data_IF_806195150055
#
_entry.id   IF_806195150055
#
_cell.length_a   1.000
_cell.length_b   1.000
_cell.length_c   1.000
_cell.angle_alpha   90.00
_cell.angle_beta   90.00
_cell.angle_gamma   90.00
#
_symmetry.space_group_name_H-M   'P 1'
#
loop_
_entity.id
_entity.type
_entity.pdbx_description
1 polymer ?
#
# COMPACT_ATOMS: atom_id res chain seq x y z
N UNK A 1 0.39 12.10 13.43
CA UNK A 1 0.15 10.63 12.72
C UNK A 1 0.13 9.00 13.00
N UNK A 2 -0.55 8.54 11.87
CA UNK A 2 -0.94 6.83 12.51
C UNK A 2 0.36 6.29 11.83
N UNK A 3 1.52 5.58 12.30
CA UNK A 3 2.28 5.29 11.97
C UNK A 3 2.57 3.42 12.12
N UNK A 4 2.33 3.08 13.49
CA UNK A 4 1.98 1.55 13.26
C UNK A 4 0.88 1.04 13.53
N UNK A 5 0.82 -0.43 12.95
CA UNK A 5 -0.94 -0.99 12.57
C UNK A 5 -1.46 -0.98 14.42
N UNK A 6 -0.93 -0.93 15.22
CA UNK A 6 -1.54 -0.18 16.85
C UNK A 6 -1.74 1.07 17.00
N UNK A 7 -1.28 1.78 16.09
CA UNK A 7 -2.18 3.23 16.08
C UNK A 7 -3.34 3.54 14.86
N UNK A 8 -3.28 2.85 14.07
CA UNK A 8 -4.17 2.83 13.32
C UNK A 8 -5.24 1.83 13.35
N UNK A 9 -5.70 1.09 14.01
CA UNK A 9 -6.31 0.66 14.96
C UNK A 9 -7.00 1.58 15.81
N UNK A 10 -6.25 1.86 16.67
CA UNK A 10 -6.75 2.35 17.95
C UNK A 10 -7.62 4.09 17.42
N UNK A 11 -6.50 4.83 16.48
CA UNK A 11 -7.35 5.84 15.85
C UNK A 11 -8.23 6.09 14.61
N UNK A 12 -8.38 4.58 14.46
CA UNK A 12 -9.75 4.47 13.71
C UNK A 12 -9.49 5.21 11.78
N UNK A 13 -7.78 5.55 11.77
CA UNK A 13 -7.48 6.30 10.23
C UNK A 13 -5.77 6.17 10.20
N UNK A 14 -5.36 6.58 9.49
CA UNK A 14 -4.50 6.06 8.63
C UNK A 14 -4.27 6.07 6.83
N UNK A 15 -3.33 6.44 6.44
CA UNK A 15 -3.08 6.69 5.03
C UNK A 15 -2.67 4.90 4.61
N UNK A 16 -2.53 4.93 3.24
CA UNK A 16 -2.55 3.19 2.62
C UNK A 16 -1.23 2.23 3.18
N UNK A 17 -0.10 2.57 3.58
CA UNK A 17 1.09 2.59 4.14
C UNK A 17 0.44 2.22 5.70
N UNK A 18 -0.16 2.66 6.35
CA UNK A 18 -0.91 2.55 7.67
C UNK A 18 -1.97 1.38 7.74
N UNK A 19 -2.66 1.40 6.81
CA UNK A 19 -3.67 0.82 6.74
C UNK A 19 -3.17 -0.82 6.21
N UNK A 20 -2.26 -0.91 5.11
CA UNK A 20 -1.90 -2.30 4.89
C UNK A 20 -0.77 -2.87 6.28
N UNK A 21 -0.46 -2.54 7.19
CA UNK A 21 0.34 -2.68 8.05
C UNK A 21 -0.64 -3.03 8.98
N UNK A 22 -1.66 -2.48 9.12
CA UNK A 22 -2.98 -2.90 10.43
C UNK A 22 -3.59 -4.19 9.56
N UNK A 23 -3.63 -3.88 8.19
CA UNK A 23 -4.05 -5.51 7.34
C UNK A 23 -3.14 -6.66 7.41
N UNK A 24 -2.53 -6.34 7.53
CA UNK A 24 -1.19 -7.21 7.68
C UNK A 24 -1.23 -8.07 8.97
N UNK A 25 -0.74 -7.19 10.08
CA UNK A 25 -1.05 -7.77 11.08
C UNK A 25 -1.88 -8.39 11.60
N UNK A 26 -3.74 -7.97 11.03
CA UNK A 26 -4.86 -8.36 11.12
C UNK A 26 -4.66 -9.79 10.82
N UNK A 27 -4.23 -10.03 9.64
CA UNK A 27 -4.03 -11.65 8.92
C UNK A 27 -3.32 -12.46 9.02
N UNK A 28 -2.44 -12.35 10.15
CA UNK A 28 -1.25 -12.95 10.31
C UNK A 28 -1.40 -13.03 11.66
N UNK A 29 -2.11 -12.42 12.45
CA UNK A 29 -2.80 -12.47 14.02
C UNK A 29 -3.76 -13.67 13.99
N UNK A 30 -4.25 -13.93 12.75
CA UNK A 30 -5.67 -15.22 12.35
C UNK A 30 -4.71 -16.32 11.47
N UNK A 31 -3.53 -16.55 11.64
CA UNK A 31 -2.76 -17.46 11.05
C UNK A 31 -2.82 -17.32 9.30
N UNK A 32 -2.92 -16.03 8.76
CA UNK A 32 -3.05 -16.30 7.35
C UNK A 32 -1.60 -15.61 6.92
N UNK A 33 -0.85 -16.08 6.17
CA UNK A 33 0.06 -15.44 5.64
C UNK A 33 0.07 -14.53 5.09
N UNK A 34 0.63 -13.35 5.23
CA UNK A 34 0.43 -12.11 4.44
C UNK A 34 1.75 -10.97 3.96
N UNK A 35 1.91 -10.49 2.87
CA UNK A 35 2.64 -9.52 2.80
C UNK A 35 1.71 -8.57 2.19
N UNK A 36 3.40 -7.43 1.66
CA UNK A 36 3.04 -6.07 1.05
C UNK A 36 3.43 -6.12 -0.39
N UNK A 37 2.56 -5.42 -0.95
CA UNK A 37 2.16 -5.23 -2.80
C UNK A 37 2.65 -3.91 -2.82
N UNK A 38 3.05 -3.14 -3.83
CA UNK A 38 3.00 -1.99 -4.00
C UNK A 38 2.35 -1.47 -5.65
N UNK A 39 1.97 -0.17 -5.51
CA UNK A 39 1.63 0.46 -6.75
C UNK A 39 2.69 1.59 -7.31
N UNK A 40 3.30 2.13 -7.94
CA UNK A 40 3.35 3.54 -8.10
C UNK A 40 2.65 4.20 -9.03
N UNK A 41 1.89 5.30 -8.39
CA UNK A 41 0.47 5.99 -9.33
C UNK A 41 1.17 7.27 -9.21
N UNK A 42 0.34 7.99 -10.33
CA UNK A 42 0.15 9.16 -10.39
C UNK A 42 -0.71 10.25 -9.70
N UNK A 43 0.24 11.28 -8.84
CA UNK A 43 -0.37 11.90 -7.53
C UNK A 43 -1.50 12.66 -7.99
N UNK A 44 -1.49 13.44 -8.99
CA UNK A 44 -2.83 14.31 -9.58
C UNK A 44 -3.61 13.77 -10.91
N UNK A 45 -3.67 14.24 -12.05
CA UNK A 45 -4.46 13.99 -13.49
C UNK A 45 -3.39 13.80 -14.57
N UNK A 46 -2.17 14.44 -14.20
CA UNK A 46 -1.04 14.18 -15.41
C UNK A 46 0.07 13.75 -14.74
N UNK A 47 1.04 13.53 -15.51
CA UNK A 47 2.50 12.81 -14.68
C UNK A 47 2.95 13.91 -14.36
N UNK A 48 3.26 15.63 -15.36
CA UNK A 48 3.42 16.31 -14.05
C UNK A 48 3.33 16.72 -12.76
N UNK A 49 2.04 15.81 -12.26
CA UNK A 49 1.81 16.27 -10.83
C UNK A 49 2.84 15.31 -9.61
N UNK A 50 3.75 14.48 -10.34
CA UNK A 50 4.63 13.50 -9.89
C UNK A 50 3.80 12.15 -9.68
N UNK A 51 4.51 11.51 -8.60
CA UNK A 51 4.00 10.19 -8.33
C UNK A 51 4.17 10.00 -7.01
N UNK A 52 3.81 8.41 -6.32
CA UNK A 52 3.79 8.13 -5.33
C UNK A 52 3.39 6.76 -4.73
N UNK A 53 3.95 6.01 -4.15
CA UNK A 53 3.74 4.81 -3.87
C UNK A 53 2.69 4.59 -3.04
N UNK A 54 1.28 3.29 -3.78
CA UNK A 54 0.40 2.74 -2.90
C UNK A 54 0.87 1.79 -2.22
N UNK A 55 0.17 1.51 -0.95
CA UNK A 55 0.45 0.04 -0.57
C UNK A 55 -0.69 -0.24 -0.62
N UNK A 56 -0.61 -2.22 -1.06
CA UNK A 56 -1.20 -2.99 -1.04
C UNK A 56 -1.02 -4.30 -0.07
N UNK A 57 -1.95 -5.17 0.18
CA UNK A 57 -1.45 -6.35 0.84
C UNK A 57 -1.58 -7.84 0.03
N UNK A 58 -0.67 -9.08 0.19
CA UNK A 58 -1.12 -9.92 -0.36
C UNK A 58 -1.48 -10.93 0.71
N UNK A 59 -2.13 -12.12 0.58
CA UNK A 59 -2.39 -13.01 1.43
C UNK A 59 -2.79 -14.38 0.51
N UNK A 60 -2.39 -15.49 1.39
CA UNK A 60 -2.32 -16.86 1.22
C UNK A 60 -3.49 -17.27 1.38
N UNK A 61 -4.25 -17.59 0.56
CA UNK A 61 -5.71 -18.58 0.84
C UNK A 61 -4.94 -20.51 1.12
N UNK A 62 -4.62 -21.31 1.57
CA UNK A 62 -4.54 -22.29 1.78
C UNK A 62 -5.72 -23.11 0.81
N UNK A 63 -6.55 -22.48 1.48
CA UNK A 63 -7.73 -23.56 0.75
C UNK A 63 -7.93 -23.31 -1.06
N UNK A 64 -7.34 -22.60 -1.27
CA UNK A 64 -7.32 -22.33 -2.98
C UNK A 64 -5.98 -22.09 -3.72
N UNK A 65 -4.79 -22.36 -2.66
CA UNK A 65 -3.39 -22.75 -2.75
C UNK A 65 -3.35 -21.77 -3.84
N UNK A 66 -3.51 -20.06 -3.33
CA UNK A 66 -2.94 -18.86 -4.15
C UNK A 66 -2.80 -18.05 -3.28
N UNK A 67 -2.25 -16.91 -3.87
CA UNK A 67 -1.96 -15.78 -3.02
C UNK A 67 -3.24 -14.51 -3.91
N UNK A 68 -3.77 -13.72 -2.88
CA UNK A 68 -4.35 -12.54 -3.56
C UNK A 68 -4.19 -11.39 -3.05
N UNK A 69 -4.31 -10.43 -4.19
CA UNK A 69 -3.87 -8.63 -3.40
C UNK A 69 -4.83 -8.14 -3.06
N UNK A 70 -5.30 -7.53 -1.80
CA UNK A 70 -6.08 -6.76 -1.10
C UNK A 70 -5.70 -5.68 -1.34
N UNK A 71 -6.45 -4.62 -1.53
CA UNK A 71 -6.46 -3.18 -0.94
C UNK A 71 -6.81 -2.75 0.59
N UNK A 72 -6.05 -2.30 1.22
CA UNK A 72 -6.63 -1.71 2.86
C UNK A 72 -7.20 -0.83 2.91
N UNK A 73 -7.13 0.07 2.08
CA UNK A 73 -7.82 1.53 1.68
C UNK A 73 -9.59 1.05 1.94
N UNK A 74 -9.89 0.31 1.37
CA UNK A 74 -11.16 -0.22 1.42
C UNK A 74 -12.03 0.44 0.23
N UNK A 75 -13.45 0.64 0.23
CA UNK A 75 -14.65 1.23 -0.33
C UNK A 75 -14.41 2.40 -0.13
N UNK A 76 -14.93 3.31 -1.12
CA UNK A 76 -15.88 5.12 -0.97
C UNK A 76 -16.78 4.94 -2.23
N UNK A 77 -17.69 6.05 -2.15
CA UNK A 77 -18.74 6.18 -3.00
C UNK A 77 -18.19 6.01 -4.31
N UNK A 78 -16.88 6.10 -4.90
CA UNK A 78 -16.39 6.14 -6.29
C UNK A 78 -14.83 4.90 -6.59
N UNK A 79 -15.11 3.99 -5.23
CA UNK A 79 -13.72 3.35 -5.07
C UNK A 79 -14.11 1.80 -4.80
N UNK A 80 -13.77 0.53 -5.57
CA UNK A 80 -14.66 -0.76 -5.29
C UNK A 80 -13.34 -1.51 -5.47
N UNK A 81 -13.10 -1.78 -4.00
CA UNK A 81 -11.50 -2.62 -3.87
C UNK A 81 -12.29 -3.96 -2.39
N UNK A 82 -13.52 -4.10 -3.04
CA UNK A 82 -14.29 -5.12 -2.15
C UNK A 82 -13.19 -6.34 -2.10
N UNK A 83 -13.62 -7.17 -1.03
CA UNK A 83 -12.45 -8.52 -1.33
C UNK A 83 -13.72 -9.22 -2.32
N UNK A 84 -12.60 -10.28 -3.33
CA UNK A 84 -13.39 -11.35 -4.11
C UNK A 84 -12.31 -12.39 -4.06
N UNK A 85 -13.01 -13.82 -4.48
CA UNK A 85 -12.25 -14.81 -4.39
C UNK A 85 -12.31 -15.17 -6.13
N UNK A 86 -12.99 -14.68 -7.30
CA UNK A 86 -12.67 -14.40 -8.42
C UNK A 86 -12.01 -13.93 -9.40
N UNK A 87 -11.98 -12.61 -9.29
CA UNK A 87 -10.89 -11.39 -9.91
C UNK A 87 -10.70 -10.52 -8.59
N UNK A 88 -9.31 -9.74 -8.62
CA UNK A 88 -8.65 -8.93 -8.51
C UNK A 88 -9.35 -7.38 -8.34
N UNK A 89 -9.65 -6.56 -7.34
CA UNK A 89 -10.44 -5.77 -6.93
C UNK A 89 -10.23 -4.59 -6.21
N UNK A 90 -9.19 -3.70 -6.54
CA UNK A 90 -7.81 -2.97 -6.17
C UNK A 90 -8.82 -0.99 -6.38
N UNK A 91 -8.11 -0.07 -5.57
CA UNK A 91 -8.85 1.16 -5.59
C UNK A 91 -7.90 1.72 -7.37
N UNK A 92 -6.89 1.41 -7.52
CA UNK A 92 -6.33 1.71 -8.86
C UNK A 92 -5.86 0.70 -9.50
N UNK A 93 -6.12 0.52 -10.83
CA UNK A 93 -5.65 -0.07 -11.89
C UNK A 93 -4.12 0.69 -12.89
N UNK A 94 -2.92 0.44 -12.15
CA UNK A 94 -1.95 1.32 -13.30
C UNK A 94 -2.26 1.26 -14.89
N UNK A 95 -2.75 2.49 -15.17
CA UNK A 95 -2.43 2.50 -16.83
C UNK A 95 -1.65 4.01 -17.99
N UNK A 96 -1.17 4.92 -16.14
CA UNK A 96 -0.67 5.75 -17.06
C UNK A 96 0.86 5.67 -17.50
N UNK A 97 1.02 6.83 -18.46
CA UNK A 97 2.79 6.68 -18.27
C UNK A 97 3.27 6.80 -16.99
N UNK A 98 4.54 5.85 -16.53
CA UNK A 98 5.49 5.87 -15.67
C UNK A 98 4.36 5.48 -14.44
N UNK A 99 3.40 4.88 -14.62
CA UNK A 99 3.11 3.90 -13.31
C UNK A 99 3.11 2.99 -13.49
N UNK A 100 3.21 1.78 -12.28
CA UNK A 100 3.72 0.70 -11.83
C UNK A 100 2.88 -0.05 -11.24
N UNK A 101 2.43 -1.06 -11.57
CA UNK A 101 1.90 -2.41 -10.63
C UNK A 101 3.31 -3.24 -10.39
N UNK A 102 3.79 -3.47 -9.41
CA UNK A 102 4.77 -4.40 -9.00
C UNK A 102 4.66 -5.68 -8.92
N UNK A 103 3.38 -5.95 -8.53
CA UNK A 103 3.10 -7.45 -8.56
C UNK A 103 3.56 -8.38 -7.76
N UNK A 104 4.63 -7.92 -6.57
CA UNK A 104 5.29 -8.37 -5.89
C UNK A 104 5.01 -9.02 -4.49
N UNK A 105 5.70 -9.66 -3.52
CA UNK A 105 4.82 -10.08 -2.36
C UNK A 105 6.73 -10.26 -1.12
N UNK A 106 6.41 -8.86 -0.17
CA UNK A 106 7.26 -9.00 0.77
C UNK A 106 6.89 -8.90 1.98
N UNK A 107 7.36 -9.59 2.64
CA UNK A 107 7.05 -10.04 4.18
C UNK A 107 7.11 -9.00 4.96
N UNK A 108 7.83 -7.88 4.42
CA UNK A 108 8.12 -6.46 5.83
C UNK A 108 7.09 -5.06 4.66
N UNK A 109 6.67 -3.88 5.01
CA UNK A 109 6.48 -3.16 4.90
C UNK A 109 8.18 -2.38 4.22
N UNK A 110 7.84 -1.80 2.66
CA UNK A 110 9.03 -1.27 2.74
C UNK A 110 9.32 0.13 3.34
N UNK A 111 10.99 0.28 4.21
CA UNK A 111 11.75 0.88 4.80
C UNK A 111 11.68 2.35 4.62
N UNK A 112 11.88 2.79 3.76
CA UNK A 112 11.52 3.93 3.31
C UNK A 112 10.28 4.69 3.08
N UNK A 113 9.32 4.05 3.05
CA UNK A 113 7.78 4.33 3.33
C UNK A 113 7.60 4.45 4.65
N UNK A 114 8.19 3.54 5.31
CA UNK A 114 8.05 3.49 7.17
C UNK A 114 8.71 4.92 7.43
N UNK A 115 10.20 5.49 7.10
CA UNK A 115 10.39 6.27 7.44
C UNK A 115 10.07 7.66 7.38
N UNK A 116 9.47 7.45 6.24
CA UNK A 116 8.63 8.55 6.09
C UNK A 116 7.37 8.83 7.13
N UNK A 117 6.61 7.74 7.60
CA UNK A 117 5.46 7.73 8.15
C UNK A 117 6.05 8.05 9.89
N UNK A 118 7.42 7.87 10.36
CA UNK A 118 7.52 7.78 11.64
C UNK A 118 8.34 8.89 11.76
N UNK A 119 8.98 10.00 10.23
CA UNK A 119 9.71 11.17 10.56
C UNK A 119 8.34 12.60 10.47
N UNK A 120 7.54 11.98 10.37
CA UNK A 120 5.89 13.08 9.77
C UNK A 120 5.12 12.80 10.76
N UNK A 121 5.24 14.34 11.28
CA UNK A 121 4.14 15.02 12.29
C UNK A 121 2.77 15.47 11.42
N UNK A 122 2.78 15.89 10.17
CA UNK A 122 1.34 16.51 9.79
C UNK A 122 0.94 15.78 8.84
N UNK A 123 0.37 15.13 8.32
CA UNK A 123 -0.18 14.18 7.55
C UNK A 123 -0.40 15.39 6.21
N UNK A 124 -1.08 16.25 5.93
CA UNK A 124 -1.03 17.37 4.81
C UNK A 124 0.37 17.74 4.39
N UNK A 125 1.47 17.94 5.74
CA UNK A 125 2.47 18.14 4.78
C UNK A 125 3.33 17.30 4.37
N UNK A 126 2.78 15.96 4.71
CA UNK A 126 3.39 14.79 4.07
C UNK A 126 3.21 14.56 2.46
N UNK A 127 1.77 14.81 2.43
CA UNK A 127 1.43 14.34 1.62
C UNK A 127 1.63 15.28 0.43
N UNK A 128 2.23 16.40 0.95
CA UNK A 128 2.55 17.64 -0.52
C UNK A 128 3.98 17.77 -0.28
N UNK A 129 4.83 17.11 0.20
CA UNK A 129 6.36 17.66 0.13
C UNK A 129 7.24 15.70 0.43
N UNK A 130 6.55 14.92 1.16
CA UNK A 130 7.36 14.25 1.57
C UNK A 130 7.08 13.30 1.17
N UNK A 131 6.00 12.56 0.01
CA UNK A 131 5.78 11.15 -0.64
C UNK A 131 6.56 10.53 -1.45
N UNK A 132 7.39 9.56 -1.66
CA UNK A 132 8.16 8.86 -2.66
C UNK A 132 7.79 8.47 -3.72
N UNK A 133 8.67 8.39 -4.98
CA UNK A 133 7.89 7.87 -6.00
C UNK A 133 8.34 6.47 -6.73
N UNK A 134 9.24 5.57 -5.26
CA UNK A 134 10.03 4.70 -5.38
C UNK A 134 10.16 3.77 -4.49
N UNK A 135 10.26 2.44 -4.13
CA UNK A 135 10.85 1.59 -3.31
C UNK A 135 11.70 1.65 -3.16
N UNK A 136 12.05 1.50 -1.39
CA UNK A 136 13.41 1.71 -1.17
C UNK A 136 14.83 0.54 -1.51
N UNK A 137 14.06 -0.13 -2.30
CA UNK A 137 15.09 -1.47 -3.25
C UNK A 137 15.18 -1.00 -4.36
N UNK A 138 14.24 -0.36 -4.86
CA UNK A 138 14.45 0.09 -6.78
C UNK A 138 15.65 0.60 -6.56
N UNK A 139 16.27 1.08 -5.77
CA UNK A 139 17.69 1.71 -5.91
C UNK A 139 18.92 0.73 -6.12
N UNK A 140 19.08 -0.25 -5.99
CA UNK A 140 19.86 -0.89 -6.88
C UNK A 140 19.91 -1.64 -8.28
N UNK A 141 19.94 -0.82 -9.38
CA UNK A 141 20.03 -0.32 -10.48
C UNK A 141 20.61 0.57 -11.06
N UNK A 142 21.28 1.67 -10.43
CA UNK A 142 22.20 2.73 -10.99
C UNK A 142 23.86 2.31 -10.61
N UNK A 143 24.50 1.96 -12.10
CA UNK A 143 25.70 1.86 -12.30
C UNK A 143 26.60 1.11 -11.99
#
# INVERSE_FOLDING_TARGET
>A
MTVSASDCLREGVGICWAKANLLAALLRANGIPSGFSYQRLILGSTPDTGYCIHALNTAYLDSLGKWLRLDARGNKKNVHAEFSLDEEKLAFYPNAEGEIDYHDNHANPDQGLMTVLEHSTDAIDMYLHHLPDSLSNDIKELK
#
